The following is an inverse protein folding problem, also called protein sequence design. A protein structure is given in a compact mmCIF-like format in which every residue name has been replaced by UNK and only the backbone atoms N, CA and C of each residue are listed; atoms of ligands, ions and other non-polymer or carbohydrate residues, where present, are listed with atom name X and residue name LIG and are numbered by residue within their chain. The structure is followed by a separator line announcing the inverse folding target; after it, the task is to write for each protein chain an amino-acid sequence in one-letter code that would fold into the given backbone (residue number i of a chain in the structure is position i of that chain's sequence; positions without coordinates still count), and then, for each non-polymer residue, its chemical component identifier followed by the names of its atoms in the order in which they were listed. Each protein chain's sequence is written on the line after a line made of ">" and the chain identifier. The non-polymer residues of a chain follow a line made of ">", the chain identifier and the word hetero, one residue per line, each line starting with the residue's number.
data_IF_277245685711
#
_entry.id   IF_277245685711
#
_cell.length_a   1.000
_cell.length_b   1.000
_cell.length_c   1.000
_cell.angle_alpha   90.00
_cell.angle_beta   90.00
_cell.angle_gamma   90.00
#
_symmetry.space_group_name_H-M   'P 1'
#
loop_
_entity.id
_entity.type
_entity.pdbx_description
1 polymer ?
#
# COMPACT_ATOMS: atom_id res chain seq x y z
N UNK A 1 0.39 -28.72 -2.34
CA UNK A 1 1.76 -28.63 -2.95
C UNK A 1 1.63 -27.29 -3.08
N UNK A 2 2.89 -26.75 -2.56
CA UNK A 2 3.11 -24.94 -2.61
C UNK A 2 3.84 -24.84 -4.24
N UNK A 3 2.80 -24.32 -5.04
CA UNK A 3 3.20 -24.11 -6.86
C UNK A 3 4.49 -23.35 -6.50
N UNK A 4 4.87 -22.50 -5.89
CA UNK A 4 5.76 -21.41 -5.76
C UNK A 4 7.04 -22.01 -5.61
N UNK A 5 7.14 -22.85 -5.00
CA UNK A 5 8.55 -23.55 -4.48
C UNK A 5 8.60 -24.63 -5.86
N UNK A 6 7.61 -25.27 -5.97
CA UNK A 6 7.84 -26.24 -7.42
C UNK A 6 8.31 -25.19 -8.62
N UNK A 7 8.39 -24.25 -8.42
CA UNK A 7 8.75 -23.56 -10.15
C UNK A 7 10.48 -23.42 -10.03
N UNK A 8 10.99 -23.75 -8.86
CA UNK A 8 12.37 -23.76 -8.90
C UNK A 8 12.86 -25.17 -9.02
N UNK A 9 12.42 -26.18 -8.97
CA UNK A 9 12.70 -27.87 -8.98
C UNK A 9 13.27 -28.24 -9.93
N UNK A 10 13.76 -29.35 -10.24
CA UNK A 10 14.39 -30.37 -10.80
C UNK A 10 13.40 -30.50 -12.03
N UNK A 11 13.75 -30.66 -13.21
CA UNK A 11 12.50 -30.76 -14.36
C UNK A 11 11.06 -31.73 -13.97
N UNK A 12 11.77 -33.21 -13.66
CA UNK A 12 10.70 -34.28 -13.84
C UNK A 12 10.03 -34.05 -12.33
N UNK A 13 10.29 -33.23 -11.26
CA UNK A 13 9.66 -33.05 -10.15
C UNK A 13 7.95 -31.92 -10.66
N UNK A 14 8.05 -31.19 -11.50
CA UNK A 14 7.23 -30.10 -12.48
C UNK A 14 5.95 -30.96 -12.97
N UNK A 15 6.87 -31.88 -13.39
CA UNK A 15 5.77 -32.82 -14.51
C UNK A 15 4.07 -33.09 -13.74
N UNK A 16 3.89 -33.59 -12.75
CA UNK A 16 2.62 -33.99 -11.62
C UNK A 16 2.21 -33.12 -11.15
N UNK A 17 2.62 -31.83 -11.33
CA UNK A 17 1.69 -30.13 -10.85
C UNK A 17 0.59 -30.07 -12.21
N UNK A 18 -0.53 -30.55 -12.37
CA UNK A 18 -1.52 -30.64 -13.51
C UNK A 18 -2.08 -29.50 -13.55
N UNK A 19 -1.51 -28.27 -13.98
CA UNK A 19 -2.86 -27.06 -14.54
C UNK A 19 -3.72 -27.81 -15.28
N UNK A 20 -4.93 -27.34 -14.87
CA UNK A 20 -5.67 -27.56 -15.46
C UNK A 20 -6.25 -26.55 -16.98
N UNK A 21 -5.55 -26.83 -17.71
CA UNK A 21 -5.46 -25.78 -19.26
C UNK A 21 -4.83 -26.45 -20.34
N UNK A 22 -4.29 -25.60 -21.35
CA UNK A 22 -3.38 -25.87 -22.55
C UNK A 22 -2.02 -25.87 -21.83
N UNK A 23 -1.17 -26.69 -22.20
CA UNK A 23 -0.06 -26.57 -21.86
C UNK A 23 0.88 -24.93 -21.78
N UNK A 24 1.28 -24.79 -21.01
CA UNK A 24 2.29 -23.33 -21.81
C UNK A 24 3.46 -23.51 -21.70
N UNK A 25 4.02 -22.86 -22.40
CA UNK A 25 6.07 -23.14 -23.11
C UNK A 25 6.38 -22.42 -21.84
N UNK A 26 7.75 -22.63 -21.20
CA UNK A 26 8.44 -21.84 -19.90
C UNK A 26 9.99 -21.64 -20.71
N UNK A 27 10.20 -20.12 -20.55
CA UNK A 27 11.45 -19.40 -20.80
C UNK A 27 12.23 -19.20 -19.49
N UNK A 28 13.53 -19.58 -18.81
CA UNK A 28 14.25 -19.09 -17.73
C UNK A 28 15.64 -19.01 -17.86
N UNK A 29 15.43 -17.46 -17.03
CA UNK A 29 16.97 -17.13 -16.97
C UNK A 29 17.23 -17.40 -15.47
N UNK A 30 18.22 -17.69 -15.23
CA UNK A 30 18.72 -18.16 -13.61
C UNK A 30 20.27 -18.08 -13.50
N UNK A 31 20.32 -17.70 -11.87
CA UNK A 31 21.79 -17.33 -11.65
C UNK A 31 22.16 -16.39 -12.20
N UNK A 32 21.47 -15.34 -12.90
CA UNK A 32 21.87 -14.02 -13.07
C UNK A 32 22.34 -13.30 -12.03
N UNK A 33 23.42 -12.64 -11.89
CA UNK A 33 24.02 -11.83 -11.27
C UNK A 33 24.33 -10.23 -11.39
N UNK A 34 23.85 -9.28 -10.93
CA UNK A 34 24.15 -7.82 -10.90
C UNK A 34 24.87 -7.34 -9.53
N UNK A 35 25.33 -6.52 -9.29
CA UNK A 35 26.27 -5.97 -8.40
C UNK A 35 25.02 -4.18 -8.17
N UNK A 36 24.58 -4.11 -7.52
CA UNK A 36 23.30 -3.08 -7.42
C UNK A 36 23.69 -2.60 -5.57
N UNK A 37 23.37 -1.24 -6.14
CA UNK A 37 22.86 -0.53 -4.53
C UNK A 37 21.57 -0.84 -4.33
N UNK A 38 20.89 -1.44 -3.45
CA UNK A 38 19.95 -1.85 -2.64
C UNK A 38 19.92 -2.35 -1.23
N UNK A 39 18.68 -1.08 -0.25
CA UNK A 39 18.93 -1.35 0.43
C UNK A 39 18.19 -0.37 1.97
N UNK A 40 17.53 -0.67 2.51
CA UNK A 40 16.93 0.32 3.80
C UNK A 40 18.04 0.98 4.95
N UNK A 41 18.96 0.12 5.30
CA UNK A 41 19.43 0.66 6.14
C UNK A 41 20.72 1.77 5.40
N UNK A 42 20.80 2.89 6.63
CA UNK A 42 21.88 4.24 5.77
C UNK A 42 23.18 3.47 5.56
N UNK A 43 23.66 2.29 6.41
CA UNK A 43 24.62 1.43 5.97
C UNK A 43 24.89 0.75 4.78
N UNK A 44 24.05 0.56 3.58
CA UNK A 44 23.93 -0.05 2.73
C UNK A 44 23.60 1.39 1.45
N UNK A 45 24.05 2.75 1.83
CA UNK A 45 24.41 3.67 1.29
C UNK A 45 25.54 3.50 0.49
N UNK A 46 25.92 3.72 -0.59
CA UNK A 46 27.05 3.40 -1.72
C UNK A 46 27.88 2.56 -1.61
N UNK A 47 27.05 1.36 -1.14
CA UNK A 47 27.55 -0.02 -1.28
C UNK A 47 27.00 -0.79 -2.25
N UNK A 48 27.56 -0.77 -3.34
CA UNK A 48 26.45 -2.47 -4.53
C UNK A 48 26.84 -3.91 -3.67
N UNK A 49 25.98 -4.35 -3.67
CA UNK A 49 25.76 -5.47 -3.30
C UNK A 49 25.46 -6.58 -4.39
N UNK A 50 25.72 -8.14 -4.62
CA UNK A 50 25.61 -8.69 -5.61
C UNK A 50 23.81 -9.31 -5.13
N UNK A 51 23.28 -9.06 -6.26
CA UNK A 51 21.94 -9.61 -6.26
C UNK A 51 21.15 -10.84 -7.61
N UNK A 52 21.28 -11.58 -7.11
CA UNK A 52 20.92 -13.27 -8.12
C UNK A 52 19.25 -12.80 -8.17
N UNK A 53 19.00 -13.03 -9.60
CA UNK A 53 18.14 -13.27 -9.95
C UNK A 53 17.99 -14.56 -10.81
N UNK A 54 16.75 -15.28 -10.34
CA UNK A 54 15.99 -16.66 -11.22
C UNK A 54 14.55 -16.24 -11.28
N UNK A 55 14.32 -15.88 -12.68
CA UNK A 55 13.33 -15.83 -13.18
C UNK A 55 12.48 -17.09 -14.04
N UNK A 56 10.99 -17.17 -14.23
CA UNK A 56 10.88 -18.13 -14.48
C UNK A 56 9.42 -17.74 -15.56
N UNK A 57 9.49 -17.78 -16.45
CA UNK A 57 7.92 -16.60 -17.87
C UNK A 57 7.74 -17.96 -18.33
N UNK A 58 6.11 -18.15 -18.11
CA UNK A 58 5.62 -18.88 -19.01
C UNK A 58 4.80 -18.34 -20.20
N UNK A 59 4.86 -18.96 -20.96
CA UNK A 59 4.13 -17.76 -22.43
C UNK A 59 3.29 -19.00 -22.92
N UNK A 60 1.68 -18.51 -23.56
CA UNK A 60 1.10 -19.33 -24.84
C UNK A 60 1.87 -19.88 -25.65
N UNK A 61 1.62 -21.12 -25.62
CA UNK A 61 2.52 -22.01 -26.88
C UNK A 61 2.18 -21.48 -28.14
N UNK A 62 3.27 -21.28 -29.14
CA UNK A 62 3.07 -20.93 -30.15
C UNK A 62 3.31 -22.26 -31.14
N UNK A 63 2.98 -21.67 -32.30
CA UNK A 63 3.02 -22.99 -33.39
C UNK A 63 4.59 -22.79 -34.40
N UNK A 64 5.07 -21.03 -33.95
CA UNK A 64 5.94 -20.74 -34.48
C UNK A 64 7.35 -21.85 -34.36
N UNK A 65 7.46 -22.80 -32.83
CA UNK A 65 8.48 -23.71 -33.12
C UNK A 65 8.79 -23.82 -34.42
N UNK A 66 7.74 -24.36 -35.29
CA UNK A 66 7.67 -25.24 -36.71
C UNK A 66 8.37 -24.49 -37.50
N UNK A 67 8.78 -22.81 -37.35
CA UNK A 67 9.07 -21.90 -38.32
C UNK A 67 10.80 -21.36 -38.18
N UNK A 68 10.90 -21.99 -36.90
CA UNK A 68 12.50 -21.36 -36.55
C UNK A 68 12.72 -20.05 -37.18
N UNK A 69 11.79 -19.31 -36.70
CA UNK A 69 11.69 -17.77 -36.93
C UNK A 69 11.94 -17.21 -35.53
N UNK A 70 13.12 -16.32 -35.58
CA UNK A 70 13.23 -16.10 -33.92
C UNK A 70 12.48 -14.55 -33.84
N UNK A 71 12.27 -14.08 -34.48
CA UNK A 71 11.21 -12.86 -34.11
C UNK A 71 9.95 -13.25 -33.71
N UNK A 72 9.37 -14.35 -34.05
CA UNK A 72 7.76 -14.95 -33.58
C UNK A 72 8.17 -15.72 -32.02
N UNK A 73 9.30 -15.87 -31.59
CA UNK A 73 9.45 -16.03 -30.47
C UNK A 73 9.80 -15.52 -29.14
N UNK A 74 8.95 -15.56 -27.88
CA UNK A 74 9.52 -14.48 -27.19
C UNK A 74 11.00 -15.08 -26.57
N UNK A 75 11.96 -13.90 -26.58
CA UNK A 75 13.37 -14.20 -26.25
C UNK A 75 13.31 -14.16 -24.84
N UNK A 76 14.70 -15.21 -24.01
CA UNK A 76 15.13 -15.36 -22.71
C UNK A 76 15.88 -13.47 -22.43
N UNK A 77 16.37 -12.86 -23.68
CA UNK A 77 16.83 -11.21 -23.63
C UNK A 77 15.59 -10.35 -22.98
N UNK A 78 13.97 -10.72 -23.09
CA UNK A 78 13.08 -9.94 -22.56
C UNK A 78 13.39 -9.96 -21.12
N UNK A 79 13.56 -10.65 -20.43
CA UNK A 79 13.95 -11.19 -19.06
C UNK A 79 14.97 -10.40 -18.65
N UNK A 80 16.61 -10.87 -19.14
CA UNK A 80 17.16 -9.95 -19.27
C UNK A 80 16.87 -8.35 -19.09
N UNK A 81 16.12 -7.95 -19.87
CA UNK A 81 15.74 -6.53 -20.64
C UNK A 81 15.00 -6.04 -19.63
N UNK A 82 14.32 -6.89 -19.10
CA UNK A 82 13.46 -6.49 -18.08
C UNK A 82 13.87 -6.44 -16.38
N UNK A 83 15.21 -7.41 -16.42
CA UNK A 83 15.71 -7.07 -15.53
C UNK A 83 16.96 -5.82 -15.23
N UNK A 84 16.97 -5.22 -16.13
CA UNK A 84 17.90 -4.09 -16.46
C UNK A 84 17.27 -3.15 -16.68
N UNK A 85 15.89 -2.74 -17.18
CA UNK A 85 14.97 -1.69 -17.06
C UNK A 85 14.80 -1.68 -15.78
N UNK A 86 14.56 -2.48 -14.94
CA UNK A 86 14.36 -2.74 -13.11
C UNK A 86 15.17 -2.12 -12.06
N UNK A 87 16.51 -2.12 -12.77
CA UNK A 87 17.42 -1.56 -12.05
C UNK A 87 18.07 -0.26 -12.27
N UNK A 88 17.97 -0.04 -13.96
CA UNK A 88 18.05 1.55 -14.18
C UNK A 88 17.25 2.56 -13.96
N UNK A 89 15.95 2.05 -13.63
CA UNK A 89 15.12 3.10 -13.07
C UNK A 89 15.46 3.77 -11.96
N UNK A 90 14.82 4.03 -10.63
CA UNK A 90 15.12 4.66 -9.28
C UNK A 90 15.41 3.34 -8.16
N UNK A 91 16.91 4.18 -7.38
CA UNK A 91 17.32 2.99 -6.38
C UNK A 91 16.22 2.80 -5.50
N UNK A 92 16.21 1.23 -5.62
CA UNK A 92 15.26 0.71 -4.77
C UNK A 92 15.46 0.42 -3.08
N UNK A 93 15.12 0.94 -2.38
CA UNK A 93 14.75 0.17 -1.12
C UNK A 93 14.81 -1.27 -0.99
N UNK A 94 14.10 -2.07 -1.21
CA UNK A 94 13.20 -3.15 -0.96
C UNK A 94 13.97 -4.11 -2.08
N UNK A 95 13.76 -5.60 -2.02
CA UNK A 95 13.87 -6.94 -2.94
C UNK A 95 12.56 -6.83 -3.44
N UNK A 96 11.50 -7.05 -2.94
CA UNK A 96 10.07 -6.77 -2.77
C UNK A 96 9.70 -6.13 -3.65
N UNK A 97 9.81 -4.46 -3.99
CA UNK A 97 9.92 -3.72 -5.39
C UNK A 97 10.30 -4.15 -6.30
N UNK A 98 11.92 -4.36 -6.05
CA UNK A 98 12.41 -5.23 -7.45
C UNK A 98 12.02 -6.16 -8.11
N UNK A 99 11.22 -7.22 -7.43
CA UNK A 99 11.14 -8.68 -7.96
C UNK A 99 9.47 -8.03 -8.77
N UNK A 100 8.92 -6.88 -7.83
CA UNK A 100 7.42 -6.54 -8.62
C UNK A 100 7.77 -5.69 -9.73
N UNK A 101 8.42 -5.06 -9.97
CA UNK A 101 9.24 -4.32 -11.05
C UNK A 101 9.31 -5.34 -12.20
N UNK A 102 10.33 -6.00 -12.07
CA UNK A 102 10.74 -6.90 -13.20
C UNK A 102 9.66 -8.21 -13.34
N UNK A 103 8.89 -8.43 -12.34
CA UNK A 103 7.60 -9.21 -12.95
C UNK A 103 6.56 -8.60 -13.80
N UNK A 104 6.25 -7.25 -13.76
CA UNK A 104 5.46 -6.40 -14.40
C UNK A 104 5.88 -5.89 -15.79
N UNK A 105 7.23 -5.73 -15.99
CA UNK A 105 8.11 -5.73 -16.75
C UNK A 105 8.14 -6.99 -17.79
N UNK A 106 8.05 -8.02 -17.52
CA UNK A 106 8.17 -9.31 -18.08
C UNK A 106 6.51 -9.42 -18.39
N UNK A 107 5.80 -9.03 -17.78
CA UNK A 107 4.27 -9.45 -18.11
C UNK A 107 3.71 -8.30 -19.38
N UNK A 108 4.32 -7.77 -19.60
CA UNK A 108 3.87 -6.38 -20.66
C UNK A 108 3.63 -7.28 -22.20
N UNK A 109 4.75 -7.94 -22.42
CA UNK A 109 4.83 -9.26 -23.58
C UNK A 109 3.17 -9.81 -23.54
N UNK A 110 2.43 -9.35 -24.79
CA UNK A 110 1.07 -9.99 -24.73
C UNK A 110 1.11 -11.83 -24.64
N UNK A 111 2.19 -12.21 -25.22
CA UNK A 111 2.55 -14.02 -24.93
C UNK A 111 2.63 -14.23 -23.89
N UNK A 112 3.19 -13.60 -22.78
CA UNK A 112 3.32 -13.69 -21.77
C UNK A 112 2.30 -14.01 -20.75
N UNK A 113 2.09 -14.94 -19.73
CA UNK A 113 1.20 -15.52 -19.13
C UNK A 113 1.26 -15.92 -17.30
N UNK A 114 2.28 -15.45 -17.56
CA UNK A 114 2.67 -15.99 -15.91
C UNK A 114 3.93 -15.61 -15.30
N UNK A 115 4.73 -15.16 -14.31
CA UNK A 115 6.33 -15.18 -14.19
C UNK A 115 6.64 -15.34 -12.60
N UNK A 116 7.10 -16.17 -12.27
CA UNK A 116 7.81 -16.61 -11.27
C UNK A 116 9.50 -16.07 -11.18
N UNK A 117 9.86 -14.74 -10.18
CA UNK A 117 10.33 -14.24 -9.73
C UNK A 117 11.12 -14.40 -8.75
N UNK A 118 12.42 -14.59 -8.25
CA UNK A 118 12.93 -15.13 -7.09
C UNK A 118 14.54 -13.88 -7.35
N UNK A 119 14.69 -13.26 -6.12
CA UNK A 119 15.95 -11.98 -5.95
C UNK A 119 16.19 -12.40 -4.95
N UNK A 120 17.56 -12.94 -4.92
CA UNK A 120 18.50 -13.00 -3.76
C UNK A 120 19.26 -11.85 -3.28
N UNK A 121 19.71 -11.68 -2.07
CA UNK A 121 21.34 -10.86 -2.20
C UNK A 121 22.05 -12.18 -1.54
N UNK A 122 23.01 -11.94 -2.04
CA UNK A 122 23.79 -13.30 -1.70
C UNK A 122 25.24 -12.85 -0.48
N UNK A 123 25.32 -11.56 -0.19
CA UNK A 123 26.03 -10.70 0.73
C UNK A 123 26.00 -10.94 2.18
N UNK A 124 24.78 -10.83 2.27
CA UNK A 124 24.43 -10.54 3.79
C UNK A 124 24.75 -11.23 5.04
N UNK A 125 24.60 -12.67 4.65
CA UNK A 125 24.35 -13.77 5.32
C UNK A 125 25.29 -15.09 5.45
N UNK A 126 26.00 -16.08 5.40
CA UNK A 126 26.04 -17.31 5.01
C UNK A 126 24.90 -17.94 4.30
N UNK A 127 25.09 -17.97 3.03
CA UNK A 127 23.82 -18.29 1.88
C UNK A 127 23.03 -16.93 1.33
N UNK A 128 21.93 -17.54 0.93
CA UNK A 128 21.26 -16.19 0.29
C UNK A 128 20.09 -15.79 0.87
N UNK A 129 19.31 -14.48 1.09
CA UNK A 129 17.90 -14.37 1.68
C UNK A 129 17.56 -13.42 0.21
N UNK A 130 16.18 -13.63 0.21
CA UNK A 130 15.56 -13.01 -1.14
C UNK A 130 14.11 -13.44 -0.91
N UNK A 131 13.44 -12.87 -1.79
CA UNK A 131 12.00 -12.75 -1.59
C UNK A 131 11.27 -13.75 -3.07
N UNK A 132 10.59 -13.47 -2.99
CA UNK A 132 9.55 -14.78 -4.09
C UNK A 132 8.58 -14.52 -4.64
N UNK A 133 8.17 -13.94 -5.59
CA UNK A 133 7.11 -13.54 -6.31
C UNK A 133 6.23 -14.39 -7.39
N UNK A 134 4.56 -14.54 -7.52
CA UNK A 134 4.30 -15.06 -8.87
C UNK A 134 3.83 -14.40 -9.05
N UNK A 135 3.77 -13.56 -10.69
CA UNK A 135 2.02 -13.01 -11.10
C UNK A 135 1.53 -13.41 -12.23
N UNK A 136 0.63 -13.64 -12.59
CA UNK A 136 0.46 -13.72 -13.79
C UNK A 136 -1.00 -12.69 -14.54
N UNK A 137 -0.85 -12.86 -15.67
CA UNK A 137 -1.55 -11.56 -16.43
C UNK A 137 -2.63 -12.33 -16.26
N UNK A 138 -4.18 -11.79 -15.36
CA UNK A 138 -5.33 -12.08 -15.90
C UNK A 138 -5.83 -11.56 -16.92
N UNK A 139 -6.44 -12.53 -17.72
CA UNK A 139 -7.46 -12.14 -18.75
C UNK A 139 -8.30 -10.90 -18.37
N UNK A 140 -8.72 -10.22 -18.85
CA UNK A 140 -9.85 -9.33 -18.95
C UNK A 140 -10.59 -9.36 -18.57
N UNK A 141 -11.16 -10.97 -18.99
CA UNK A 141 -12.12 -11.91 -19.11
C UNK A 141 -11.83 -13.28 -18.16
N UNK A 142 -10.98 -13.25 -17.84
CA UNK A 142 -11.22 -14.40 -16.97
C UNK A 142 -11.64 -14.08 -15.59
N UNK A 143 -12.12 -15.00 -14.93
CA UNK A 143 -13.00 -15.62 -13.87
C UNK A 143 -11.86 -14.44 -13.11
N UNK A 144 -11.26 -13.79 -12.67
CA UNK A 144 -10.74 -13.33 -11.44
C UNK A 144 -11.17 -14.01 -10.44
N UNK A 145 -10.07 -14.86 -9.44
CA UNK A 145 -10.36 -14.63 -7.95
C UNK A 145 -11.53 -13.94 -7.95
N UNK A 146 -12.64 -13.90 -7.64
CA UNK A 146 -13.26 -13.01 -7.16
C UNK A 146 -12.87 -12.90 -5.66
N UNK A 147 -11.88 -11.41 -5.35
CA UNK A 147 -11.61 -11.20 -3.98
C UNK A 147 -12.55 -11.44 -3.02
N UNK A 148 -11.89 -12.81 -2.08
CA UNK A 148 -13.29 -13.75 -1.26
C UNK A 148 -14.25 -13.01 -1.46
N UNK A 149 -15.88 -13.55 -2.41
CA UNK A 149 -16.74 -12.63 -2.52
C UNK A 149 -17.18 -12.98 -0.99
N UNK A 150 -17.36 -12.04 -0.49
CA UNK A 150 -17.96 -11.37 1.17
C UNK A 150 -19.21 -12.27 0.76
N UNK A 151 -19.50 -13.00 1.43
CA UNK A 151 -20.91 -13.79 0.91
C UNK A 151 -21.97 -13.02 0.99
N UNK A 152 -22.33 -12.04 0.04
CA UNK A 152 -23.21 -11.40 -0.30
C UNK A 152 -24.74 -11.40 0.46
N UNK A 153 -24.81 -12.66 1.55
CA UNK A 153 -25.45 -11.55 2.58
C UNK A 153 -25.29 -10.28 2.99
N UNK A 154 -25.89 -9.25 2.30
CA UNK A 154 -26.23 -7.85 2.65
C UNK A 154 -25.12 -7.33 3.98
N UNK A 155 -23.73 -7.12 3.86
CA UNK A 155 -23.25 -6.43 4.67
C UNK A 155 -23.10 -5.03 3.94
N UNK A 156 -24.16 -4.27 4.49
CA UNK A 156 -23.78 -2.98 4.81
C UNK A 156 -23.09 -2.61 4.52
N UNK A 157 -22.80 -1.83 3.27
CA UNK A 157 -20.77 -1.28 3.35
C UNK A 157 -21.09 -0.19 4.88
N UNK A 158 -20.20 -0.27 5.47
CA UNK A 158 -19.18 0.02 6.84
C UNK A 158 -19.07 1.66 6.16
N UNK A 159 -19.73 2.40 6.35
CA UNK A 159 -19.90 4.30 6.58
C UNK A 159 -19.16 4.39 7.49
N UNK A 160 -17.69 4.66 7.33
CA UNK A 160 -17.00 5.52 8.65
C UNK A 160 -17.11 6.86 8.82
N UNK A 161 -17.39 7.22 10.38
CA UNK A 161 -17.47 8.85 10.18
C UNK A 161 -16.01 9.02 10.62
N UNK A 162 -15.42 10.13 10.05
CA UNK A 162 -14.13 10.87 10.56
C UNK A 162 -14.68 11.96 11.29
N UNK A 163 -13.42 11.79 12.75
CA UNK A 163 -13.69 12.86 13.63
C UNK A 163 -12.09 13.83 13.32
N UNK A 164 -12.54 15.05 13.39
CA UNK A 164 -11.36 15.94 13.64
C UNK A 164 -11.24 16.89 14.91
N UNK A 165 -10.17 16.39 15.97
CA UNK A 165 -10.46 17.19 16.43
C UNK A 165 -8.88 18.08 16.77
N UNK A 166 -9.27 19.24 17.22
CA UNK A 166 -7.95 20.32 17.14
C UNK A 166 -6.92 20.14 18.54
N UNK A 167 -6.11 20.76 17.91
CA UNK A 167 -4.61 20.52 18.98
C UNK A 167 -5.25 21.24 20.46
N UNK A 168 -5.84 22.32 20.36
CA UNK A 168 -6.32 22.75 21.75
C UNK A 168 -7.22 21.85 22.72
N UNK A 169 -7.82 21.11 22.00
CA UNK A 169 -8.79 19.88 22.49
C UNK A 169 -7.85 18.90 23.00
N UNK A 170 -7.46 18.22 22.63
CA UNK A 170 -6.20 17.38 22.71
C UNK A 170 -5.21 17.64 24.00
N UNK A 171 -4.75 18.86 23.78
CA UNK A 171 -4.33 19.69 24.88
C UNK A 171 -4.72 20.03 26.45
N UNK A 172 -5.88 20.06 26.00
CA UNK A 172 -6.86 21.03 27.13
C UNK A 172 -6.91 19.76 28.05
N UNK A 173 -7.94 19.90 29.26
CA UNK A 173 -8.37 18.89 30.22
C UNK A 173 -9.50 18.27 29.59
N UNK A 174 -10.31 18.97 28.32
CA UNK A 174 -11.26 17.91 28.09
C UNK A 174 -10.89 16.52 26.67
N UNK A 175 -9.78 16.34 26.87
CA UNK A 175 -8.96 15.67 25.67
C UNK A 175 -9.44 14.18 25.76
N UNK A 176 -9.12 13.33 27.39
CA UNK A 176 -9.27 12.43 27.86
C UNK A 176 -11.15 12.12 27.69
N UNK A 177 -11.73 12.99 27.88
CA UNK A 177 -13.28 13.12 27.85
C UNK A 177 -13.82 12.67 26.06
N UNK A 178 -13.17 13.23 25.33
CA UNK A 178 -13.46 13.27 24.10
C UNK A 178 -12.77 11.56 23.39
N UNK A 179 -11.55 11.22 23.86
CA UNK A 179 -11.17 9.58 23.87
C UNK A 179 -12.20 9.24 24.20
N UNK A 180 -12.87 8.96 25.59
CA UNK A 180 -13.51 8.06 26.08
C UNK A 180 -15.03 8.33 24.92
N UNK A 181 -15.43 9.47 24.71
CA UNK A 181 -16.76 9.54 23.83
C UNK A 181 -16.63 9.13 22.65
N UNK A 182 -15.66 8.89 22.02
CA UNK A 182 -15.30 8.86 20.98
C UNK A 182 -14.66 6.50 20.88
N UNK A 183 -14.47 5.97 21.49
CA UNK A 183 -14.17 4.86 22.13
C UNK A 183 -15.52 4.22 22.50
N UNK A 184 -16.46 4.70 23.06
CA UNK A 184 -17.96 4.52 23.20
C UNK A 184 -18.67 4.70 22.23
N UNK A 185 -18.35 5.24 21.56
CA UNK A 185 -19.06 5.50 20.39
C UNK A 185 -19.11 3.97 18.95
N UNK A 186 -20.69 3.39 18.60
CA UNK A 186 -20.59 2.56 18.31
C UNK A 186 -20.48 2.72 16.47
N UNK A 187 -19.93 4.07 16.02
CA UNK A 187 -19.76 3.97 15.15
C UNK A 187 -18.35 3.90 14.54
N UNK A 188 -18.19 2.92 13.50
CA UNK A 188 -16.33 3.02 13.22
C UNK A 188 -16.05 4.32 12.78
N UNK A 189 -15.01 4.98 13.29
CA UNK A 189 -14.21 6.05 13.38
C UNK A 189 -12.82 5.83 13.41
N UNK A 190 -12.44 7.10 12.43
CA UNK A 190 -10.87 7.61 11.97
C UNK A 190 -10.51 9.06 12.89
N UNK A 191 -10.11 8.85 13.48
CA UNK A 191 -9.23 10.23 14.16
C UNK A 191 -8.23 10.78 13.24
N UNK A 192 -8.80 12.12 12.94
CA UNK A 192 -7.52 13.16 12.51
C UNK A 192 -7.67 14.10 13.92
N UNK A 193 -6.26 14.47 13.46
CA UNK A 193 -5.49 15.09 14.82
C UNK A 193 -4.79 16.74 13.84
N UNK A 194 -4.50 17.26 14.74
CA UNK A 194 -3.95 18.94 14.53
C UNK A 194 -2.84 18.20 15.69
N UNK A 195 -1.58 18.96 15.07
CA UNK A 195 -0.08 18.50 15.85
C UNK A 195 0.52 19.75 16.64
N UNK A 196 0.68 21.07 15.61
CA UNK A 196 0.90 22.16 15.76
C UNK A 196 0.05 23.32 15.21
N UNK A 197 0.37 24.73 15.61
CA UNK A 197 -0.41 25.91 14.99
C UNK A 197 -0.17 25.51 13.54
N UNK A 198 -1.40 25.72 12.57
CA UNK A 198 -0.93 25.74 10.88
C UNK A 198 -0.03 26.68 10.58
N UNK A 199 0.87 26.39 10.04
CA UNK A 199 1.75 27.52 9.16
C UNK A 199 1.65 27.60 7.51
N UNK A 200 1.37 28.73 7.04
CA UNK A 200 1.33 28.07 5.62
C UNK A 200 2.68 27.78 4.98
N UNK A 201 2.34 26.32 4.29
CA UNK A 201 3.46 25.31 3.67
C UNK A 201 3.79 26.19 1.92
N UNK A 202 4.44 27.12 1.78
CA UNK A 202 5.11 27.63 0.43
C UNK A 202 5.73 26.86 0.25
N UNK A 203 6.44 25.89 0.89
CA UNK A 203 7.66 24.70 0.34
C UNK A 203 7.38 23.31 0.32
N UNK A 204 7.77 22.49 -0.53
CA UNK A 204 7.54 21.22 -0.69
C UNK A 204 7.86 20.71 1.06
N UNK A 205 9.25 21.43 1.49
CA UNK A 205 9.45 21.22 2.91
C UNK A 205 8.78 21.40 3.68
N UNK A 206 8.03 22.34 4.41
CA UNK A 206 7.20 22.81 4.64
C UNK A 206 5.89 21.79 4.87
N UNK A 207 5.61 21.62 3.70
CA UNK A 207 4.35 20.79 3.85
C UNK A 207 4.73 18.90 4.27
N UNK A 208 5.66 18.74 3.76
CA UNK A 208 6.52 17.19 4.08
C UNK A 208 6.75 17.58 6.19
N UNK A 209 7.39 18.92 6.40
CA UNK A 209 7.26 19.08 8.09
C UNK A 209 6.40 19.10 9.00
N UNK A 210 5.08 19.64 7.87
CA UNK A 210 3.77 19.45 8.50
C UNK A 210 2.74 18.69 8.66
N UNK A 211 2.95 17.64 7.66
CA UNK A 211 2.52 16.13 7.40
C UNK A 211 3.38 15.34 8.51
N UNK A 212 4.37 15.62 8.81
CA UNK A 212 5.26 14.66 9.75
C UNK A 212 5.11 15.05 11.23
N UNK A 213 4.66 16.35 11.50
CA UNK A 213 4.10 17.12 12.94
C UNK A 213 3.04 16.20 13.31
N UNK A 214 1.91 16.12 12.05
CA UNK A 214 0.82 15.36 12.43
C UNK A 214 0.77 13.82 12.71
N UNK A 215 1.62 13.43 11.91
CA UNK A 215 2.31 11.82 12.25
C UNK A 215 2.68 11.53 13.53
N UNK A 216 3.74 12.84 13.86
CA UNK A 216 4.46 12.34 15.04
C UNK A 216 3.32 12.68 16.09
N UNK A 217 2.21 13.70 15.95
CA UNK A 217 1.42 13.55 17.34
C UNK A 217 0.31 12.66 17.56
N UNK A 218 0.04 11.62 16.18
CA UNK A 218 -0.66 10.48 16.23
C UNK A 218 0.48 9.44 17.08
N UNK A 219 1.23 9.30 16.82
CA UNK A 219 1.95 8.59 18.04
C UNK A 219 2.39 8.48 19.22
N UNK A 220 2.51 9.97 19.34
CA UNK A 220 1.97 10.59 20.87
C UNK A 220 1.03 10.31 21.84
N UNK A 221 -0.39 10.54 20.80
CA UNK A 221 -1.82 10.17 21.63
C UNK A 221 -1.26 8.40 22.01
N UNK A 222 -1.10 7.87 20.26
CA UNK A 222 -1.44 6.08 20.89
C UNK A 222 -0.13 5.32 21.90
N UNK A 223 0.55 6.21 22.07
CA UNK A 223 1.60 5.78 23.16
C UNK A 223 1.00 6.43 24.87
N UNK A 224 0.33 7.29 24.74
CA UNK A 224 -0.75 7.74 26.19
C UNK A 224 -1.93 7.31 26.20
N UNK A 225 -3.00 6.47 24.97
CA UNK A 225 -4.03 5.69 24.76
C UNK A 225 -3.86 5.18 23.89
N UNK A 226 -3.46 3.79 24.46
CA UNK A 226 -3.19 2.12 23.52
C UNK A 226 -4.35 2.18 22.97
N UNK A 227 -5.70 2.30 23.14
CA UNK A 227 -6.95 1.89 22.96
C UNK A 227 -6.89 2.21 21.07
N UNK A 228 -5.98 3.66 20.93
CA UNK A 228 -6.40 3.49 19.67
C UNK A 228 -4.75 3.27 18.62
N UNK A 229 -4.89 3.04 17.10
CA UNK A 229 -3.81 2.42 16.59
C UNK A 229 -3.43 3.42 15.97
N UNK A 230 -2.12 4.02 15.04
CA UNK A 230 -1.48 4.77 13.89
C UNK A 230 -2.11 3.86 12.79
N UNK A 231 -2.57 4.32 11.71
CA UNK A 231 -2.64 3.72 10.12
C UNK A 231 -1.81 5.02 9.11
N UNK A 232 -1.18 4.32 7.89
CA UNK A 232 -0.72 5.65 7.39
C UNK A 232 -1.21 5.06 5.63
N UNK A 233 -1.99 4.32 5.68
CA UNK A 233 -2.51 3.61 4.19
C UNK A 233 -3.60 3.32 4.17
N UNK A 234 -4.36 3.40 2.81
CA UNK A 234 -5.47 3.22 2.81
C UNK A 234 -5.98 1.93 3.22
N UNK A 235 -5.04 0.29 2.72
CA UNK A 235 -5.58 -1.06 3.48
C UNK A 235 -5.05 -1.01 4.60
N UNK A 236 -4.10 -0.24 5.55
CA UNK A 236 -4.23 -0.67 7.08
C UNK A 236 -6.02 0.10 7.27
N UNK A 237 -6.30 1.31 6.88
CA UNK A 237 -7.23 1.88 7.35
C UNK A 237 -8.47 1.20 7.37
N UNK A 238 -8.59 0.58 5.87
CA UNK A 238 -9.98 -0.41 5.45
C UNK A 238 -10.05 -1.49 6.06
N UNK A 239 -8.93 -2.22 6.69
CA UNK A 239 -8.78 -3.67 7.33
C UNK A 239 -9.30 -2.46 9.22
N UNK A 240 -8.94 -1.61 9.40
CA UNK A 240 -8.82 -1.06 11.25
C UNK A 240 -10.20 -0.89 11.45
N UNK A 241 -11.19 -0.34 10.30
CA UNK A 241 -12.51 -0.18 9.85
C UNK A 241 -13.17 -1.23 10.11
N UNK A 242 -12.97 -2.68 9.64
CA UNK A 242 -13.33 -4.04 9.62
C UNK A 242 -13.72 -4.58 10.62
N UNK A 243 -12.08 -4.23 11.05
CA UNK A 243 -11.46 -4.95 12.88
C UNK A 243 -12.26 -4.15 13.95
N UNK A 244 -12.96 -3.04 13.65
CA UNK A 244 -14.07 -2.42 14.76
C UNK A 244 -12.83 -1.65 15.85
N UNK A 245 -11.19 -1.41 14.97
CA UNK A 245 -10.52 -0.86 15.91
C UNK A 245 -10.65 0.53 15.76
N UNK A 246 -10.58 1.52 16.77
CA UNK A 246 -10.14 3.53 16.77
C UNK A 246 -8.95 2.91 16.45
N UNK A 247 -9.09 4.26 15.61
CA UNK A 247 -7.49 4.64 14.33
C UNK A 247 -7.40 6.07 14.45
N UNK A 248 -6.39 6.41 14.50
CA UNK A 248 -5.74 7.71 14.28
C UNK A 248 -5.02 7.27 13.05
N UNK A 249 -5.31 8.83 11.99
CA UNK A 249 -4.24 8.52 10.74
C UNK A 249 -2.96 9.49 10.92
N UNK A 250 -2.21 8.80 10.16
CA UNK A 250 -1.13 9.50 9.76
C UNK A 250 -0.94 10.01 8.45
N UNK A 251 -0.87 10.89 7.81
CA UNK A 251 -1.35 11.49 6.44
C UNK A 251 -0.54 11.49 5.75
N UNK A 252 0.87 11.50 5.76
CA UNK A 252 1.67 11.78 4.67
C UNK A 252 1.80 10.87 3.59
N UNK A 253 1.87 9.49 4.18
CA UNK A 253 2.26 8.27 3.30
C UNK A 253 0.86 8.41 2.01
N UNK A 254 -0.63 8.67 2.28
CA UNK A 254 -1.47 8.87 1.48
C UNK A 254 -1.90 10.23 0.88
N UNK A 255 -1.07 11.49 1.82
CA UNK A 255 -1.15 12.93 0.96
C UNK A 255 -0.05 12.85 -0.01
N UNK A 256 0.87 12.22 0.16
CA UNK A 256 1.96 12.20 -0.88
C UNK A 256 1.67 11.07 -2.19
N UNK A 257 1.10 9.97 -1.45
CA UNK A 257 0.88 9.15 -2.86
C UNK A 257 0.45 9.35 -3.94
N UNK A 258 -0.34 10.74 -4.76
CA UNK A 258 -1.28 11.31 -5.64
C UNK A 258 -0.02 12.37 -6.38
N UNK A 259 0.88 11.81 -7.68
CA UNK A 259 1.44 12.97 -8.31
C UNK A 259 0.57 13.74 -9.34
N UNK A 260 0.29 15.36 -8.60
CA UNK A 260 -0.06 15.95 -9.62
C UNK A 260 -1.38 16.17 -9.49
N UNK A 261 -2.13 15.79 -8.00
CA UNK A 261 -3.54 16.19 -7.51
C UNK A 261 -3.24 17.15 -6.53
N UNK A 262 -4.64 18.30 -6.54
CA UNK A 262 -4.59 19.29 -5.40
C UNK A 262 -4.33 18.66 -3.92
N UNK A 263 -3.31 19.01 -3.98
CA UNK A 263 -2.61 18.43 -2.65
C UNK A 263 -2.86 19.20 -1.60
N UNK A 264 -3.94 18.64 -0.10
CA UNK A 264 -4.27 19.52 0.90
C UNK A 264 -2.98 20.22 1.66
N UNK A 265 -2.70 21.57 2.42
CA UNK A 265 -1.86 22.00 2.47
C UNK A 265 -2.31 21.47 4.14
N UNK A 266 -0.97 20.97 4.70
CA UNK A 266 -0.80 20.62 5.94
C UNK A 266 -1.21 21.67 6.90
N UNK A 267 -1.27 22.69 6.90
CA UNK A 267 -1.36 23.71 7.06
C UNK A 267 -3.24 24.37 7.51
N UNK A 268 -3.73 23.28 6.88
CA UNK A 268 -4.75 23.51 6.99
C UNK A 268 -5.43 21.53 7.46
N UNK A 269 -5.21 21.28 8.87
CA UNK A 269 -5.43 20.16 9.39
C UNK A 269 -7.13 19.47 8.87
N UNK A 270 -7.92 20.62 8.82
CA UNK A 270 -9.29 19.86 9.02
C UNK A 270 -9.92 20.21 7.75
N UNK A 271 -9.18 20.61 6.73
CA UNK A 271 -9.43 20.34 5.40
C UNK A 271 -8.05 18.96 5.17
N UNK A 272 -7.88 18.57 5.62
CA UNK A 272 -6.85 17.09 5.51
C UNK A 272 -7.81 16.02 5.69
N UNK A 273 -8.56 16.01 6.92
CA UNK A 273 -9.72 15.15 7.61
C UNK A 273 -10.90 15.49 6.50
N UNK A 274 -11.37 16.59 5.94
CA UNK A 274 -12.63 16.50 5.13
C UNK A 274 -12.05 15.98 3.87
N UNK A 275 -10.53 15.60 3.43
CA UNK A 275 -10.06 15.06 1.90
C UNK A 275 -10.06 13.42 2.35
N UNK A 276 -9.84 12.74 3.58
CA UNK A 276 -9.60 11.73 4.04
C UNK A 276 -11.10 11.30 3.83
N UNK A 277 -12.47 12.34 4.31
CA UNK A 277 -13.35 11.79 4.10
C UNK A 277 -13.86 11.47 2.93
N UNK A 278 -13.98 12.20 2.03
CA UNK A 278 -13.90 12.14 0.65
C UNK A 278 -13.38 11.18 0.43
N UNK A 279 -12.10 10.33 0.51
CA UNK A 279 -11.41 9.29 -0.34
C UNK A 279 -11.83 8.30 0.64
N UNK A 280 -12.42 7.92 1.65
CA UNK A 280 -12.73 6.79 2.33
C UNK A 280 -14.15 6.66 2.34
N UNK A 281 -14.75 7.59 1.52
CA UNK A 281 -16.42 7.58 1.59
C UNK A 281 -17.20 7.37 2.40
N UNK A 282 -16.21 8.17 3.80
CA UNK A 282 -17.15 8.42 5.05
C UNK A 282 -18.56 9.08 4.84
N UNK A 283 -19.73 9.03 5.78
CA UNK A 283 -21.12 9.47 5.82
C UNK A 283 -20.91 10.71 6.57
N UNK A 284 -20.09 10.82 7.31
CA UNK A 284 -20.31 11.95 8.56
C UNK A 284 -18.59 11.90 9.02
N UNK A 285 -18.44 13.51 8.54
CA UNK A 285 -17.57 14.73 9.59
C UNK A 285 -17.47 15.23 10.74
N UNK A 286 -17.03 15.02 11.89
CA UNK A 286 -17.48 15.70 13.20
C UNK A 286 -15.82 16.37 13.11
N UNK A 287 -16.05 17.74 13.32
CA UNK A 287 -15.09 18.63 13.78
C UNK A 287 -15.21 19.28 15.17
N UNK A 288 -13.75 19.19 15.85
CA UNK A 288 -14.20 19.63 17.15
C UNK A 288 -12.53 20.95 17.53
N UNK A 289 -13.13 22.02 17.67
CA UNK A 289 -12.37 23.33 17.77
C UNK A 289 -11.24 23.48 16.74
N UNK A 290 -12.53 23.46 15.27
CA UNK A 290 -12.36 23.75 14.11
C UNK A 290 -12.13 25.23 13.72
N UNK A 291 -11.81 26.09 13.59
CA UNK A 291 -11.44 27.12 13.02
C UNK A 291 -13.08 27.32 12.25
N UNK A 292 -13.12 26.46 10.90
CA UNK A 292 -13.99 26.98 9.94
C UNK A 292 -14.31 25.14 9.79
N UNK A 293 -15.53 24.79 8.72
CA UNK A 293 -16.15 23.73 8.69
C UNK A 293 -15.59 23.14 7.32
N UNK A 294 -14.65 22.15 7.10
CA UNK A 294 -13.95 21.63 5.86
C UNK A 294 -14.81 21.31 4.78
N UNK A 295 -14.57 20.91 3.42
CA UNK A 295 -14.96 20.64 2.36
C UNK A 295 -14.66 19.30 2.79
N UNK A 296 -16.28 18.12 2.23
CA UNK A 296 -16.10 16.74 2.94
C UNK A 296 -16.89 15.79 1.36
N UNK A 297 -16.70 16.21 0.40
CA UNK A 297 -17.13 15.78 -0.74
C UNK A 297 -19.14 15.35 -0.25
N UNK A 298 -18.86 13.85 -0.58
CA UNK A 298 -20.65 13.65 -0.01
C UNK A 298 -20.92 13.16 1.79
N UNK A 299 -20.01 13.76 2.62
CA UNK A 299 -20.24 13.46 3.80
C UNK A 299 -20.62 14.55 4.19
N UNK A 300 -21.68 14.28 5.63
CA UNK A 300 -22.47 15.44 6.26
C UNK A 300 -21.63 15.63 7.37
N UNK A 301 -21.27 16.79 7.61
CA UNK A 301 -20.40 17.89 7.89
C UNK A 301 -21.06 18.21 9.76
N UNK A 302 -20.53 18.12 10.68
CA UNK A 302 -20.88 18.89 11.86
C UNK A 302 -20.21 19.07 12.62
N UNK A 303 -20.17 20.03 13.32
CA UNK A 303 -19.12 21.36 14.52
C UNK A 303 -19.91 20.43 15.74
N UNK A 304 -18.89 20.09 16.61
CA UNK A 304 -19.51 19.98 17.62
C UNK A 304 -18.78 21.06 18.70
N UNK A 305 -19.34 21.38 20.33
CA UNK A 305 -18.89 22.02 21.04
C UNK A 305 -17.45 21.27 21.66
N UNK A 306 -16.22 21.93 22.17
CA UNK A 306 -15.55 21.37 22.19
C UNK A 306 -15.42 21.05 23.87
N UNK A 307 -16.53 21.47 24.71
CA UNK A 307 -16.53 21.28 26.12
C UNK A 307 -17.71 20.02 26.14
N UNK A 308 -18.69 19.59 25.26
CA UNK A 308 -19.04 18.55 25.20
C UNK A 308 -19.37 17.33 24.27
N UNK A 309 -18.44 17.04 24.85
CA UNK A 309 -17.88 15.36 23.93
C UNK A 309 -19.38 14.34 24.17
N UNK A 310 -20.69 14.71 25.23
CA UNK A 310 -21.59 13.96 24.95
C UNK A 310 -22.27 14.00 23.92
N UNK A 311 -22.33 14.99 22.99
CA UNK A 311 -22.92 15.19 22.20
C UNK A 311 -22.86 14.61 20.83
N UNK A 312 -21.58 13.69 21.07
CA UNK A 312 -21.03 12.54 20.25
C UNK A 312 -22.14 11.34 19.78
N UNK A 313 -22.69 11.25 20.46
CA UNK A 313 -23.65 10.38 20.90
C UNK A 313 -25.47 10.51 20.19
N UNK A 314 -25.59 12.04 19.90
CA UNK A 314 -26.34 12.41 19.29
C UNK A 314 -26.43 12.50 18.15
N UNK A 315 -25.21 11.94 17.31
CA UNK A 315 -25.30 12.50 16.18
C UNK A 315 -25.49 10.89 15.35
N UNK A 316 -26.21 9.51 15.68
CA UNK A 316 -26.18 8.52 15.37
C UNK A 316 -27.45 8.33 14.29
#
# INVERSE_FOLDING_TARGET
>A
MDETAMAFELPHVRASASHSGPPLDRISVRDYVRDIEIGAFRTERGVTQRVRFNVVLEVMHNAAAESDDVDQVVSYDMITEAIEAALAADRLNLLETLAERVAAACLTDPQSVRVFVRVEKLDRIPGALGVEIVRARVPKAAPRIRPVRELAGSAQAVRPAVIYLDRAVLGGAGAARWLDAIVAWDKPTVLCIAASEPQPATTEAQQMIGLLAIEAAAWALTDRDPRFSVVASRTELDWSLKSGRHTVWAPRRMATARAGGDRPDASDPAGLAGWLAAEIGADLLVTVGAAAAPEAGTAAVRRLDPERPEALADLD
#
